data_IF_868295583469
#
_entry.id   IF_868295583469
#
_cell.length_a   1.000
_cell.length_b   1.000
_cell.length_c   1.000
_cell.angle_alpha   90.00
_cell.angle_beta   90.00
_cell.angle_gamma   90.00
#
_symmetry.space_group_name_H-M   'P 1'
#
loop_
_entity.id
_entity.type
_entity.pdbx_description
1 polymer ?
#
# COMPACT_ATOMS: atom_id res chain seq x y z
N UNK A 1 16.51 -16.07 -16.94
CA UNK A 1 16.66 -17.43 -16.36
C UNK A 1 16.97 -17.80 -15.23
N UNK A 2 18.41 -17.11 -14.97
CA UNK A 2 19.26 -17.19 -13.68
C UNK A 2 18.38 -16.35 -12.31
N UNK A 3 17.99 -14.96 -12.98
CA UNK A 3 17.56 -13.97 -11.83
C UNK A 3 16.26 -14.43 -11.22
N UNK A 4 15.47 -14.55 -12.06
CA UNK A 4 13.95 -15.02 -11.55
C UNK A 4 13.99 -16.47 -10.70
N UNK A 5 15.49 -17.13 -10.73
CA UNK A 5 15.50 -18.18 -9.63
C UNK A 5 15.86 -17.52 -8.62
N UNK A 6 16.89 -16.64 -8.56
CA UNK A 6 17.48 -16.10 -7.09
C UNK A 6 16.49 -15.26 -6.50
N UNK A 7 15.34 -14.99 -7.54
CA UNK A 7 14.07 -14.01 -6.86
C UNK A 7 13.50 -15.12 -6.42
N UNK A 8 12.87 -16.19 -6.74
CA UNK A 8 12.04 -17.54 -6.55
C UNK A 8 12.60 -17.83 -5.00
N UNK A 9 13.64 -17.98 -4.83
CA UNK A 9 14.57 -18.58 -3.45
C UNK A 9 14.18 -17.41 -2.74
N UNK A 10 14.76 -16.12 -2.59
CA UNK A 10 14.23 -14.96 -1.71
C UNK A 10 12.65 -14.81 -0.83
N UNK A 11 11.97 -14.98 -2.13
CA UNK A 11 10.68 -14.54 -1.61
C UNK A 11 10.20 -15.61 -1.06
N UNK A 12 11.05 -17.33 -1.02
CA UNK A 12 10.17 -18.57 -0.37
C UNK A 12 11.29 -18.15 0.83
N UNK A 13 12.39 -17.53 0.99
CA UNK A 13 12.94 -17.46 2.02
C UNK A 13 12.33 -16.40 3.02
N UNK A 14 11.71 -15.08 2.47
CA UNK A 14 10.71 -14.22 3.37
C UNK A 14 9.65 -14.92 3.84
N UNK A 15 8.93 -15.75 2.92
CA UNK A 15 7.42 -16.14 3.08
C UNK A 15 8.04 -17.36 4.11
N UNK A 16 8.74 -17.66 4.50
CA UNK A 16 9.24 -18.73 5.95
C UNK A 16 9.28 -17.88 6.67
N UNK A 17 9.39 -16.89 6.53
CA UNK A 17 9.62 -15.92 8.12
C UNK A 17 8.16 -15.89 8.70
N UNK A 18 7.24 -15.78 7.59
CA UNK A 18 5.84 -15.29 8.08
C UNK A 18 5.22 -16.07 9.47
N UNK A 19 4.21 -15.66 9.97
CA UNK A 19 3.39 -16.65 10.82
C UNK A 19 2.86 -17.61 10.20
N UNK A 20 2.84 -19.27 10.95
CA UNK A 20 2.25 -19.81 10.22
C UNK A 20 0.49 -20.26 10.29
N UNK A 21 -0.07 -19.36 11.71
CA UNK A 21 -1.34 -19.24 12.32
C UNK A 21 -2.10 -17.74 12.06
N UNK A 22 -1.32 -17.04 11.23
CA UNK A 22 -1.56 -15.60 11.03
C UNK A 22 -2.95 -15.79 10.32
N UNK A 23 -3.90 -15.05 10.44
CA UNK A 23 -5.49 -15.17 10.00
C UNK A 23 -5.34 -14.20 8.84
N UNK A 24 -6.17 -14.10 7.65
CA UNK A 24 -6.72 -13.47 6.98
C UNK A 24 -6.61 -11.84 7.47
N UNK A 25 -7.18 -11.60 7.88
CA UNK A 25 -7.78 -10.64 8.73
C UNK A 25 -6.07 -9.34 9.42
N UNK A 26 -5.59 -10.61 10.47
CA UNK A 26 -4.34 -10.05 10.64
C UNK A 26 -3.38 -9.72 9.72
N UNK A 27 -2.99 -10.34 8.84
CA UNK A 27 -2.40 -10.30 7.43
C UNK A 27 -2.72 -8.81 6.99
N UNK A 28 -4.21 -8.31 6.97
CA UNK A 28 -4.83 -7.26 6.50
C UNK A 28 -4.55 -6.19 7.17
N UNK A 29 -4.62 -5.93 8.74
CA UNK A 29 -4.06 -5.35 9.49
C UNK A 29 -2.55 -4.64 9.62
N UNK A 30 -1.69 -5.99 8.85
CA UNK A 30 -0.57 -5.71 8.77
C UNK A 30 -0.51 -5.46 7.42
N UNK A 31 -0.97 -4.98 6.48
CA UNK A 31 -1.24 -4.36 5.08
C UNK A 31 -1.63 -3.29 5.11
N UNK A 32 -2.58 -2.61 6.25
CA UNK A 32 -2.92 -1.27 6.18
C UNK A 32 -2.48 -0.49 7.21
N UNK A 33 -1.55 -1.14 9.06
CA UNK A 33 -0.15 -0.60 9.08
C UNK A 33 0.79 -0.01 8.01
N UNK A 34 1.13 -0.74 7.03
CA UNK A 34 2.20 -0.52 6.15
C UNK A 34 2.15 0.71 5.48
N UNK A 35 0.68 0.34 4.93
CA UNK A 35 0.27 1.66 4.22
C UNK A 35 0.14 2.76 5.03
N UNK A 36 -0.03 3.09 5.62
CA UNK A 36 0.14 4.43 6.85
C UNK A 36 1.49 4.72 6.69
N UNK A 37 2.17 3.57 7.07
CA UNK A 37 3.37 3.86 7.89
C UNK A 37 4.26 4.18 6.30
N UNK A 38 4.00 3.49 5.27
CA UNK A 38 4.65 4.09 3.66
C UNK A 38 4.28 5.38 2.90
N UNK A 39 3.24 5.60 3.50
CA UNK A 39 2.34 7.11 2.79
C UNK A 39 2.77 8.16 3.57
N UNK A 40 2.74 7.87 4.53
CA UNK A 40 3.10 9.40 5.37
C UNK A 40 4.89 9.25 5.65
N UNK A 41 5.88 8.05 5.44
CA UNK A 41 7.22 8.25 4.97
C UNK A 41 7.30 9.24 3.71
N UNK A 42 6.44 8.37 2.61
CA UNK A 42 6.62 9.41 1.38
C UNK A 42 6.31 10.53 1.05
N UNK A 43 5.10 11.14 2.02
CA UNK A 43 4.55 12.68 1.79
C UNK A 43 5.80 13.58 2.97
N UNK A 44 6.20 12.63 4.37
CA UNK A 44 7.50 13.86 4.64
C UNK A 44 8.61 13.89 3.50
N UNK A 45 9.22 12.98 2.75
CA UNK A 45 10.06 13.44 1.75
C UNK A 45 9.69 14.16 0.29
N UNK A 46 8.64 13.92 0.19
CA UNK A 46 8.33 14.36 -1.20
C UNK A 46 8.73 15.64 -1.41
N UNK A 47 8.73 16.31 -2.48
CA UNK A 47 9.63 17.51 -3.19
C UNK A 47 8.68 17.86 -4.34
N UNK A 48 7.85 17.42 -4.88
CA UNK A 48 6.74 17.96 -6.34
C UNK A 48 5.89 18.38 -5.32
N UNK A 49 5.00 19.04 -5.21
CA UNK A 49 3.69 19.62 -4.47
C UNK A 49 2.28 18.48 -4.89
N UNK A 50 2.18 18.17 -5.84
CA UNK A 50 1.21 17.54 -7.12
C UNK A 50 1.24 15.93 -6.01
N UNK A 51 2.53 15.54 -6.29
CA UNK A 51 2.40 13.99 -5.91
C UNK A 51 2.26 14.18 -4.09
N UNK A 52 3.33 15.32 -3.59
CA UNK A 52 2.58 15.43 -1.88
C UNK A 52 1.69 15.48 -1.54
N UNK A 53 0.48 16.34 -2.40
CA UNK A 53 -0.88 16.47 -2.13
C UNK A 53 -1.74 14.65 -1.84
N UNK A 54 -1.23 14.43 -3.15
CA UNK A 54 -1.73 13.04 -3.58
C UNK A 54 -1.59 12.07 -2.36
N UNK A 55 -0.35 12.03 -1.67
CA UNK A 55 0.01 11.57 -0.33
C UNK A 55 -0.62 11.75 0.36
N UNK A 56 -0.41 12.92 0.76
CA UNK A 56 -1.49 13.64 2.08
C UNK A 56 -2.77 13.65 2.02
N UNK A 57 -3.43 13.27 0.50
CA UNK A 57 -5.09 12.96 1.07
C UNK A 57 -5.22 11.09 1.10
N UNK A 58 -4.33 10.45 0.62
CA UNK A 58 -4.46 9.23 0.66
C UNK A 58 -4.01 8.68 2.21
N UNK A 59 -3.63 9.08 2.54
CA UNK A 59 -3.16 8.80 3.66
C UNK A 59 -4.36 8.96 4.68
N UNK A 60 -5.05 10.26 4.51
CA UNK A 60 -6.52 10.01 5.36
C UNK A 60 -7.29 8.65 5.00
N UNK A 61 -7.21 8.48 4.10
CA UNK A 61 -8.39 7.08 3.58
C UNK A 61 -7.58 6.13 4.04
N UNK A 62 -6.34 5.95 3.90
CA UNK A 62 -5.51 4.39 4.66
C UNK A 62 -5.48 4.52 6.19
N UNK A 63 -5.50 6.05 6.58
CA UNK A 63 -5.85 5.51 8.19
C UNK A 63 -7.31 4.99 8.75
N UNK A 64 -8.30 5.80 7.98
CA UNK A 64 -9.80 4.65 7.44
C UNK A 64 -9.95 3.37 7.15
N UNK A 65 -9.27 2.90 6.20
CA UNK A 65 -8.79 1.49 5.88
C UNK A 65 -8.47 0.91 7.09
N UNK A 66 -7.03 0.89 8.05
CA UNK A 66 -6.68 0.36 8.85
C UNK A 66 -7.81 0.35 10.46
N UNK A 67 -8.75 2.10 10.56
CA UNK A 67 -9.68 1.80 11.94
C UNK A 67 -10.80 0.39 11.20
N UNK A 68 -11.43 0.71 10.14
CA UNK A 68 -12.44 0.36 9.91
C UNK A 68 -11.89 -1.85 9.77
N UNK A 69 -11.07 -1.87 9.17
CA UNK A 69 -10.72 -3.70 9.82
C UNK A 69 -9.83 -3.80 11.03
N UNK A 70 -9.49 -2.85 12.04
CA UNK A 70 -9.20 -2.90 12.98
C UNK A 70 -10.64 -3.04 14.18
N UNK A 71 -12.32 -2.22 13.68
CA UNK A 71 -13.18 -2.41 13.92
C UNK A 71 -13.82 -4.23 13.87
N UNK A 72 -13.53 -4.27 12.60
CA UNK A 72 -14.25 -5.87 11.99
C UNK A 72 -13.05 -7.15 12.57
N UNK A 73 -11.87 -7.06 12.94
CA UNK A 73 -10.98 -7.61 13.65
C UNK A 73 -11.32 -7.78 15.50
N UNK A 74 -11.72 -6.61 15.66
CA UNK A 74 -12.18 -6.85 17.25
C UNK A 74 -13.87 -7.16 17.32
N UNK A 75 -14.71 -7.24 16.33
CA UNK A 75 -16.55 -8.00 16.32
C UNK A 75 -15.94 -9.14 15.85
N UNK A 76 -15.75 -9.67 15.04
CA UNK A 76 -15.30 -11.20 14.34
C UNK A 76 -14.34 -12.06 15.15
N UNK A 77 -13.57 -11.43 15.91
CA UNK A 77 -12.36 -12.36 16.62
C UNK A 77 -12.11 -12.19 18.13
N UNK A 78 -12.89 -10.81 18.57
CA UNK A 78 -12.40 -10.40 19.92
C UNK A 78 -10.81 -10.06 20.19
N UNK A 79 -10.12 -9.87 18.90
CA UNK A 79 -8.93 -8.89 18.93
C UNK A 79 -8.21 -7.80 18.85
N UNK A 80 -8.00 -7.00 19.94
CA UNK A 80 -8.01 -5.46 18.95
C UNK A 80 -6.74 -5.74 18.37
N UNK A 81 -6.27 -4.51 17.70
CA UNK A 81 -5.69 -4.50 16.62
C UNK A 81 -4.22 -3.81 16.94
N UNK A 82 -4.41 -2.92 18.04
CA UNK A 82 -2.96 -2.53 18.91
C UNK A 82 -2.34 -3.64 19.31
N UNK A 83 -3.00 -4.74 19.52
CA UNK A 83 -1.89 -6.08 20.22
C UNK A 83 -1.04 -6.25 18.65
N UNK A 84 -1.47 -6.00 17.46
CA UNK A 84 -0.77 -6.41 16.21
C UNK A 84 0.44 -5.38 15.95
N UNK A 85 -0.33 -4.04 16.14
CA UNK A 85 0.50 -3.13 15.76
C UNK A 85 1.27 -2.28 16.22
N UNK A 86 1.34 -2.92 18.06
CA UNK A 86 1.81 -2.15 18.96
C UNK A 86 2.39 -0.76 19.29
N UNK A 87 3.23 -0.19 19.18
CA UNK A 87 3.11 1.90 19.37
C UNK A 87 3.14 2.18 18.05
N UNK A 88 2.78 1.69 16.98
CA UNK A 88 3.31 1.97 15.42
C UNK A 88 2.29 3.55 15.27
N UNK A 89 1.18 2.44 15.16
CA UNK A 89 -0.13 3.55 15.19
C UNK A 89 -1.28 3.67 16.42
N UNK A 90 -1.83 4.71 16.43
CA UNK A 90 -2.65 4.83 17.64
C UNK A 90 -3.98 4.42 17.17
N UNK A 91 -4.94 3.29 17.53
CA UNK A 91 -6.01 3.06 16.75
C UNK A 91 -7.03 3.78 18.14
N UNK A 92 -7.86 5.42 17.49
CA UNK A 92 -8.76 5.25 18.64
C UNK A 92 -10.37 5.15 18.57
N UNK A 93 -10.61 4.48 19.77
CA UNK A 93 -12.00 3.76 19.54
C UNK A 93 -13.20 4.51 18.94
N UNK A 94 -13.96 4.77 18.59
CA UNK A 94 -15.23 5.86 18.17
C UNK A 94 -14.25 7.22 16.97
N UNK A 95 -13.26 6.91 16.49
CA UNK A 95 -12.83 7.84 15.84
C UNK A 95 -13.61 7.58 14.20
N UNK A 96 -14.18 8.52 13.87
CA UNK A 96 -15.77 8.63 12.85
C UNK A 96 -14.21 8.32 11.47
N UNK A 97 -14.65 7.29 10.83
CA UNK A 97 -14.27 6.52 9.40
C UNK A 97 -15.18 7.14 8.43
N UNK A 98 -14.72 8.11 7.42
CA UNK A 98 -15.53 8.63 7.13
C UNK A 98 -15.09 8.03 5.50
N UNK A 99 -16.09 7.35 4.74
CA UNK A 99 -15.46 6.71 3.68
C UNK A 99 -15.55 8.01 2.56
N UNK A 100 -14.45 8.42 1.76
CA UNK A 100 -13.99 9.25 0.70
C UNK A 100 -14.42 8.96 -0.57
N UNK A 101 -15.33 9.48 -1.00
CA UNK A 101 -15.92 9.78 -2.29
C UNK A 101 -15.13 10.30 -3.52
N UNK A 102 -14.45 10.03 -3.80
CA UNK A 102 -13.57 11.08 -4.74
C UNK A 102 -14.77 10.81 -6.44
N UNK A 103 -14.38 12.14 -6.81
CA UNK A 103 -15.32 11.84 -8.37
C UNK A 103 -13.98 11.70 -9.05
N UNK A 104 -14.35 10.48 -10.11
CA UNK A 104 -13.52 9.50 -10.97
C UNK A 104 -12.24 10.50 -12.08
N UNK A 105 -12.56 11.70 -11.87
CA UNK A 105 -11.33 12.33 -12.43
C UNK A 105 -10.41 12.99 -11.49
N UNK A 106 -10.65 13.00 -9.85
CA UNK A 106 -9.56 13.51 -9.09
C UNK A 106 -8.65 12.23 -8.97
N UNK A 107 -8.84 10.97 -9.39
CA UNK A 107 -7.70 10.09 -9.40
C UNK A 107 -6.88 10.15 -10.38
N UNK A 108 -6.98 10.81 -11.28
CA UNK A 108 -6.02 10.65 -12.68
C UNK A 108 -5.43 12.05 -12.40
N UNK A 109 -3.82 12.43 -12.44
CA UNK A 109 -3.04 13.46 -11.73
C UNK A 109 -2.74 13.54 -13.24
N UNK A 110 -1.18 14.57 -13.12
CA UNK A 110 -0.81 14.95 -14.55
C UNK A 110 0.79 14.16 -14.22
N UNK A 111 0.94 13.51 -15.30
CA UNK A 111 1.86 12.37 -15.12
C UNK A 111 2.99 13.62 -14.83
N UNK A 112 4.25 13.14 -14.52
CA UNK A 112 5.42 13.70 -13.94
C UNK A 112 6.55 13.47 -15.61
N UNK A 113 7.49 14.83 -15.96
CA UNK A 113 8.33 14.27 -16.53
C UNK A 113 9.46 13.98 -16.28
N UNK A 114 9.59 12.67 -16.35
CA UNK A 114 11.08 11.73 -16.11
C UNK A 114 12.56 12.37 -16.03
N UNK A 115 12.24 13.38 -16.37
CA UNK A 115 13.68 14.15 -17.09
C UNK A 115 13.59 15.35 -16.23
N UNK A 116 13.08 15.86 -15.78
CA UNK A 116 12.64 17.23 -15.07
C UNK A 116 12.49 17.00 -13.18
N UNK A 117 11.88 15.70 -13.63
CA UNK A 117 11.37 15.38 -11.99
C UNK A 117 12.71 15.12 -11.14
N UNK A 118 12.65 14.92 -9.74
CA UNK A 118 13.73 14.31 -8.97
C UNK A 118 13.95 12.89 -8.94
N UNK A 119 14.82 12.12 -9.01
CA UNK A 119 14.89 10.56 -9.26
C UNK A 119 13.99 10.03 -7.99
N UNK A 120 14.37 10.47 -6.72
CA UNK A 120 13.19 10.20 -5.67
C UNK A 120 12.15 10.15 -5.92
N UNK A 121 11.50 11.19 -6.85
CA UNK A 121 9.71 10.93 -7.10
C UNK A 121 9.04 10.47 -7.74
N UNK A 122 10.46 10.50 -8.65
CA UNK A 122 10.16 9.09 -9.78
C UNK A 122 10.24 7.47 -8.72
N UNK A 123 10.95 7.28 -7.91
CA UNK A 123 11.34 5.85 -7.30
C UNK A 123 9.83 5.83 -6.41
N UNK A 124 9.82 6.76 -5.73
CA UNK A 124 8.45 7.08 -4.47
C UNK A 124 7.37 6.85 -5.41
N UNK A 125 7.00 7.18 -6.50
CA UNK A 125 5.89 7.14 -7.58
C UNK A 125 5.59 5.87 -7.87
N UNK A 126 7.19 4.76 -8.26
CA UNK A 126 6.93 3.27 -8.05
C UNK A 126 6.47 2.79 -7.20
N UNK A 127 7.21 2.78 -6.39
CA UNK A 127 6.87 2.37 -4.57
C UNK A 127 5.64 2.57 -4.67
N UNK A 128 4.59 3.37 -4.15
CA UNK A 128 3.58 3.24 -3.68
C UNK A 128 2.41 2.91 -4.83
N UNK A 129 2.51 2.84 -6.00
CA UNK A 129 1.84 2.64 -7.14
C UNK A 129 1.74 1.33 -6.92
N UNK A 130 3.06 0.37 -6.50
CA UNK A 130 3.18 -1.24 -6.64
C UNK A 130 2.67 -1.37 -5.43
N UNK A 131 2.94 -0.97 -4.20
CA UNK A 131 2.22 -1.12 -2.46
C UNK A 131 0.72 -1.26 -2.78
N UNK A 132 0.29 -0.26 -3.55
CA UNK A 132 -1.69 0.13 -3.75
C UNK A 132 -1.92 -1.31 -4.17
N UNK A 133 -1.06 -1.46 -5.42
CA UNK A 133 -1.59 -2.50 -6.56
C UNK A 133 -1.95 -3.77 -4.92
N UNK A 134 -0.49 -4.15 -4.92
CA UNK A 134 -0.48 -5.36 -3.97
C UNK A 134 -1.43 -5.70 -3.13
N UNK A 135 -2.16 -4.35 -2.03
CA UNK A 135 -3.33 -3.92 -1.39
C UNK A 135 -4.51 -4.39 -2.15
N UNK A 136 -4.77 -3.78 -2.86
CA UNK A 136 -5.43 -4.43 -3.90
C UNK A 136 -6.03 -5.11 -4.22
N UNK A 137 -4.71 -5.97 -4.79
CA UNK A 137 -5.24 -7.27 -5.23
C UNK A 137 -5.23 -8.59 -4.15
N UNK A 138 -4.76 -7.98 -3.15
CA UNK A 138 -5.02 -9.26 -1.78
C UNK A 138 -6.15 -9.18 -1.46
N UNK A 139 -7.10 -7.63 -1.65
CA UNK A 139 -8.22 -7.34 -0.85
C UNK A 139 -9.00 -8.22 -2.15
N UNK A 140 -9.27 -7.92 -3.50
CA UNK A 140 -9.94 -8.44 -4.58
C UNK A 140 -10.26 -9.93 -4.34
N UNK A 141 -8.66 -10.47 -4.12
CA UNK A 141 -8.85 -11.98 -4.07
C UNK A 141 -9.61 -12.87 -3.06
N UNK A 142 -8.73 -11.63 -1.91
CA UNK A 142 -9.56 -13.16 -0.49
C UNK A 142 -10.69 -12.25 0.29
N UNK A 143 -11.06 -11.26 -0.17
CA UNK A 143 -12.23 -10.48 0.25
C UNK A 143 -13.54 -11.24 0.22
N UNK A 144 -13.59 -12.07 -1.65
CA UNK A 144 -14.70 -12.66 -1.34
C UNK A 144 -14.83 -14.45 -0.89
N UNK A 145 -13.49 -14.44 -0.48
CA UNK A 145 -13.71 -16.10 0.92
C UNK A 145 -14.07 -15.36 2.44
N UNK A 146 -14.17 -14.33 2.71
CA UNK A 146 -14.19 -13.70 3.87
C UNK A 146 -15.58 -14.29 4.58
N UNK A 147 -15.45 -15.01 5.79
CA UNK A 147 -16.64 -15.79 6.47
C UNK A 147 -17.73 -14.97 6.57
N UNK A 148 -18.38 -14.33 6.26
CA UNK A 148 -19.41 -13.16 6.56
C UNK A 148 -19.55 -12.06 5.65
N UNK A 149 -20.77 -11.90 5.49
CA UNK A 149 -21.44 -10.82 4.06
C UNK A 149 -20.72 -9.20 5.03
N UNK A 150 -20.64 -8.95 6.08
CA UNK A 150 -19.95 -7.73 6.10
C UNK A 150 -18.69 -7.45 5.94
N UNK A 151 -17.69 -8.66 6.31
CA UNK A 151 -16.73 -8.68 5.85
C UNK A 151 -16.43 -8.38 4.49
N UNK A 152 -16.79 -9.34 3.75
CA UNK A 152 -17.04 -9.26 1.86
C UNK A 152 -17.19 -7.82 1.69
N UNK A 153 -18.45 -7.59 2.18
CA UNK A 153 -18.69 -6.06 1.35
C UNK A 153 -17.33 -4.78 1.87
N UNK A 154 -17.14 -5.01 3.19
CA UNK A 154 -15.83 -4.28 3.70
C UNK A 154 -14.44 -4.40 2.80
N UNK A 155 -14.39 -5.38 2.33
CA UNK A 155 -12.77 -6.33 1.57
C UNK A 155 -13.42 -5.80 0.19
N UNK A 156 -14.30 -5.41 -0.33
CA UNK A 156 -14.82 -5.45 -1.22
C UNK A 156 -14.93 -3.80 -2.05
N UNK A 157 -15.44 -2.75 -0.70
CA UNK A 157 -15.61 -1.41 -0.75
C UNK A 157 -14.15 -0.59 -0.57
N UNK A 158 -12.94 -1.29 0.25
CA UNK A 158 -11.61 -0.57 0.56
C UNK A 158 -10.79 -1.15 -0.60
N UNK A 159 -10.89 -2.37 -0.95
CA UNK A 159 -10.16 -2.77 -2.41
C UNK A 159 -10.95 -1.99 -3.72
N UNK A 160 -12.29 -1.42 -3.69
CA UNK A 160 -12.13 -0.26 -4.81
C UNK A 160 -11.21 1.14 -4.50
N UNK A 161 -11.22 1.58 -3.17
CA UNK A 161 -10.37 2.79 -2.76
C UNK A 161 -9.08 2.06 -3.18
N UNK A 162 -8.28 1.25 -2.73
CA UNK A 162 -7.22 0.58 -3.65
C UNK A 162 -7.12 0.76 -4.81
N UNK A 163 -7.83 0.45 -5.59
CA UNK A 163 -7.94 0.48 -6.88
C UNK A 163 -8.08 2.16 -7.73
N UNK A 164 -8.47 2.75 -6.74
CA UNK A 164 -8.20 4.55 -7.28
C UNK A 164 -7.03 4.76 -6.45
N UNK A 165 -6.73 4.54 -5.42
CA UNK A 165 -5.20 5.08 -5.58
C UNK A 165 -3.72 3.83 -6.30
N UNK A 166 -4.18 3.11 -6.63
CA UNK A 166 -3.12 2.81 -7.86
C UNK A 166 -3.30 3.89 -9.12
N UNK A 167 -4.74 4.01 -9.68
CA UNK A 167 -4.73 4.79 -10.71
C UNK A 167 -3.92 6.34 -10.43
N UNK A 168 -4.22 6.88 -8.75
CA UNK A 168 -4.02 7.86 -8.70
C UNK A 168 -2.19 8.29 -8.80
N UNK A 169 -1.91 7.14 -8.28
CA UNK A 169 -0.04 6.90 -8.01
C UNK A 169 0.54 6.48 -9.53
N UNK A 170 -0.08 5.57 -10.14
CA UNK A 170 0.16 5.08 -11.23
C UNK A 170 0.28 6.23 -12.29
N UNK A 171 -0.77 7.37 -12.42
CA UNK A 171 -0.79 8.42 -13.16
C UNK A 171 0.44 9.68 -13.10
N UNK A 172 0.68 9.48 -12.04
CA UNK A 172 1.85 10.38 -12.01
C UNK A 172 3.20 9.85 -12.53
N UNK A 173 3.36 8.39 -13.15
CA UNK A 173 4.43 8.00 -13.77
C UNK A 173 4.34 8.53 -15.04
N UNK A 174 5.70 9.01 -15.90
CA UNK A 174 5.57 9.44 -17.09
C UNK A 174 5.82 8.05 -18.25
N UNK A 175 4.34 8.51 -19.06
CA UNK A 175 4.01 7.49 -20.29
C UNK A 175 5.38 7.78 -21.55
N UNK A 176 6.06 8.33 -21.18
CA UNK A 176 7.11 8.82 -22.40
C UNK A 176 8.17 7.80 -22.02
N UNK A 177 8.45 7.30 -21.13
CA UNK A 177 9.81 6.63 -20.45
C UNK A 177 9.66 4.66 -21.31
N UNK A 178 10.62 4.62 -22.25
CA UNK A 178 10.80 3.28 -22.99
C UNK A 178 10.59 2.15 -21.68
N UNK A 179 10.77 1.03 -22.16
CA UNK A 179 10.24 -0.20 -21.82
C UNK A 179 11.59 -0.51 -20.79
N UNK A 180 12.83 -0.10 -21.65
CA UNK A 180 14.17 -0.57 -21.09
C UNK A 180 14.29 0.88 -19.67
N UNK A 181 14.04 1.99 -19.47
CA UNK A 181 14.17 2.50 -18.43
C UNK A 181 13.01 2.38 -17.52
N UNK A 182 11.84 1.75 -17.70
CA UNK A 182 10.78 1.49 -16.67
C UNK A 182 11.42 0.34 -16.21
N UNK A 183 12.09 -0.81 -16.60
CA UNK A 183 12.84 -2.00 -16.23
C UNK A 183 13.84 -1.38 -15.38
N UNK A 184 14.89 -0.84 -15.87
CA UNK A 184 15.73 0.00 -15.27
C UNK A 184 15.50 0.57 -13.34
N UNK A 185 14.19 1.23 -13.61
CA UNK A 185 13.44 2.04 -12.79
C UNK A 185 13.21 0.79 -11.63
N UNK A 186 12.42 -0.23 -11.82
CA UNK A 186 12.22 -1.45 -11.59
C UNK A 186 12.95 -2.10 -10.46
N UNK A 187 13.69 -2.49 -11.07
CA UNK A 187 15.25 -2.76 -10.87
C UNK A 187 15.69 -2.39 -9.53
N UNK A 188 15.86 -0.93 -9.86
CA UNK A 188 16.41 0.51 -9.25
C UNK A 188 15.44 -0.25 -8.06
N UNK A 189 14.37 0.04 -7.74
CA UNK A 189 13.25 0.43 -6.70
C UNK A 189 13.52 -1.03 -6.19
N UNK A 190 13.44 -2.39 -6.33
CA UNK A 190 14.37 -3.49 -5.91
C UNK A 190 15.29 -3.22 -4.57
N UNK A 191 16.61 -2.96 -5.49
CA UNK A 191 17.74 -2.62 -4.82
C UNK A 191 17.88 -1.49 -3.66
N UNK A 192 16.60 -0.65 -4.21
CA UNK A 192 16.72 0.56 -2.82
C UNK A 192 15.53 -0.41 -1.52
N UNK A 193 14.50 -0.93 -1.92
CA UNK A 193 13.81 -1.48 -0.90
C UNK A 193 14.89 -2.78 -0.27
N UNK A 194 15.82 -3.84 -0.46
CA UNK A 194 16.49 -4.27 -0.11
C UNK A 194 17.59 -4.11 0.94
N UNK A 195 17.54 -2.79 0.10
CA UNK A 195 18.83 -1.97 0.95
C UNK A 195 18.45 -1.02 2.26
N UNK A 196 16.91 -0.40 2.36
CA UNK A 196 16.52 -0.20 3.38
C UNK A 196 16.14 -1.01 4.21
N UNK A 197 15.84 -2.38 3.66
CA UNK A 197 15.34 -3.22 5.01
C UNK A 197 16.69 -3.81 5.51
N UNK A 198 17.66 -3.78 4.89
CA UNK A 198 19.04 -4.51 5.45
C UNK A 198 19.58 -3.18 6.64
N UNK A 199 19.40 -2.00 6.06
CA UNK A 199 19.62 -1.23 7.15
C UNK A 199 19.03 -0.48 8.37
N UNK A 200 17.76 -1.34 8.27
CA UNK A 200 16.75 -1.14 9.63
C UNK A 200 16.77 -2.20 10.43
N UNK A 201 17.45 -3.71 9.89
CA UNK A 201 17.22 -4.39 10.70
C UNK A 201 18.71 -4.17 11.44
#
# INVERSE_FOLDING_TARGET
>A
AVTRRVEQQQQKRLASLKPLNETQLETTISYEQLAVDLTAFLAQRATDKSFKAALDFALLEDFDHLYRYADLLENDMGVRAETLVGNYTEIMPGRPTIAHHRHPNDSIKRATDSKKVDLMTTLDTHIITAAEQQTMNYYMNLGAFYKNDAGRKLYTEIGMVEEQHVSQYGSFIDPNVTLLECNLMHEYTECYLYYSMYEDE
#
